data_IF_286843957018
#
_entry.id   IF_286843957018
#
_cell.length_a   1.000
_cell.length_b   1.000
_cell.length_c   1.000
_cell.angle_alpha   90.00
_cell.angle_beta   90.00
_cell.angle_gamma   90.00
#
_symmetry.space_group_name_H-M   'P 1'
#
loop_
_entity.id
_entity.type
_entity.pdbx_description
1 polymer ?
#
# COMPACT_ATOMS: atom_id res chain seq x y z
N UNK A 1 -17.43 5.35 1.78
CA UNK A 1 -16.09 5.43 1.68
C UNK A 1 -15.78 4.61 2.43
N UNK A 2 -14.96 3.89 2.47
CA UNK A 2 -14.35 2.89 3.09
C UNK A 2 -13.82 4.21 4.68
N UNK A 3 -13.86 3.85 5.65
CA UNK A 3 -13.73 4.46 7.02
C UNK A 3 -12.11 4.36 7.20
N UNK A 4 -11.60 5.35 7.29
CA UNK A 4 -9.96 5.79 7.87
C UNK A 4 -9.73 4.64 9.16
N UNK A 5 -8.76 3.07 8.78
CA UNK A 5 -8.63 3.01 9.77
C UNK A 5 -7.13 3.34 10.73
N UNK A 6 -7.83 3.65 11.72
CA UNK A 6 -6.70 4.20 12.55
C UNK A 6 -6.19 3.05 13.64
N UNK A 7 -4.98 3.02 13.84
CA UNK A 7 -4.11 1.94 14.77
C UNK A 7 -3.26 3.06 15.31
N UNK A 8 -3.47 2.32 16.60
CA UNK A 8 -2.75 2.97 17.96
C UNK A 8 -1.34 2.17 17.78
N UNK A 9 -0.09 2.97 17.42
CA UNK A 9 0.93 2.10 17.69
C UNK A 9 2.00 2.70 18.91
N UNK A 10 1.89 1.88 20.45
CA UNK A 10 2.52 2.29 21.62
C UNK A 10 4.21 2.24 21.67
N UNK A 11 4.53 2.00 20.69
CA UNK A 11 6.03 1.30 20.72
C UNK A 11 7.38 2.53 20.45
N UNK A 12 8.40 2.82 21.33
CA UNK A 12 9.53 3.62 20.87
C UNK A 12 9.80 3.20 20.29
N UNK A 13 9.28 3.64 18.75
CA UNK A 13 10.29 3.11 17.22
C UNK A 13 10.84 4.43 17.04
N UNK A 14 11.92 3.98 16.51
CA UNK A 14 12.63 5.43 15.27
C UNK A 14 11.91 5.48 14.04
N UNK A 15 10.95 7.08 14.33
CA UNK A 15 10.19 7.07 13.04
C UNK A 15 10.81 7.14 11.62
N UNK A 16 9.80 6.39 10.53
CA UNK A 16 10.22 6.35 9.15
C UNK A 16 9.28 7.93 9.18
N UNK A 17 9.12 8.79 9.18
CA UNK A 17 8.73 9.93 8.49
C UNK A 17 9.39 9.95 6.57
N UNK A 18 7.89 9.95 5.73
CA UNK A 18 7.74 9.93 4.70
C UNK A 18 7.54 11.52 4.13
N UNK A 19 8.09 12.61 3.13
CA UNK A 19 7.42 13.59 2.56
C UNK A 19 6.53 13.04 1.79
N UNK A 20 5.14 13.75 1.86
CA UNK A 20 4.18 13.56 0.76
C UNK A 20 3.57 14.99 0.03
N UNK A 21 2.98 15.06 -0.86
CA UNK A 21 1.94 15.70 -1.19
C UNK A 21 0.56 15.67 -1.13
N UNK A 22 0.08 16.77 -0.25
CA UNK A 22 -1.65 16.68 -0.03
C UNK A 22 -2.05 17.67 -0.20
N UNK A 23 -3.01 17.56 -0.80
CA UNK A 23 -4.43 19.23 -0.89
C UNK A 23 -5.14 19.25 0.34
N UNK A 24 -4.91 20.24 0.90
CA UNK A 24 -5.06 20.74 2.22
C UNK A 24 -6.73 21.60 1.79
N UNK A 25 -7.76 21.47 1.72
CA UNK A 25 -8.75 22.19 1.83
C UNK A 25 -8.77 22.96 2.74
N UNK A 26 -8.98 24.46 1.99
CA UNK A 26 -8.97 25.52 2.82
C UNK A 26 -10.67 25.86 3.41
N UNK A 27 -10.75 26.05 2.16
CA UNK A 27 -12.74 26.48 2.60
C UNK A 27 -13.70 25.64 1.33
N UNK A 28 -14.60 25.71 2.09
CA UNK A 28 -15.57 24.99 0.98
C UNK A 28 -16.74 26.01 0.36
N UNK A 29 -17.42 26.62 -0.19
CA UNK A 29 -18.19 27.38 -0.13
C UNK A 29 -19.36 27.39 -1.45
N UNK A 30 -20.77 27.41 -1.33
CA UNK A 30 -22.41 27.19 -1.89
C UNK A 30 -22.45 28.52 -2.74
N UNK A 31 -22.12 28.47 -4.13
CA UNK A 31 -22.47 29.74 -4.78
C UNK A 31 -23.55 29.65 -5.44
N UNK A 32 -24.09 30.29 -5.71
CA UNK A 32 -25.68 30.89 -6.38
C UNK A 32 -25.12 32.20 -7.44
N UNK A 33 -25.51 31.60 -8.39
CA UNK A 33 -25.57 32.87 -9.49
C UNK A 33 -26.44 33.24 -10.24
N UNK A 34 -27.40 34.13 -10.26
CA UNK A 34 -28.53 34.24 -11.00
C UNK A 34 -28.33 34.84 -12.02
N UNK A 35 -28.93 34.20 -13.55
CA UNK A 35 -28.40 35.23 -14.80
C UNK A 35 -30.16 35.02 -15.63
N UNK A 36 -30.21 36.79 -15.55
CA UNK A 36 -31.50 36.82 -16.80
C UNK A 36 -30.91 36.81 -17.90
N UNK A 37 -31.79 36.07 -19.11
CA UNK A 37 -31.96 36.30 -20.60
C UNK A 37 -32.74 36.41 -21.45
N UNK A 38 -33.01 37.52 -22.42
CA UNK A 38 -34.02 37.42 -23.37
C UNK A 38 -33.50 36.89 -24.44
N UNK A 39 -33.88 35.97 -25.03
CA UNK A 39 -33.86 35.68 -26.34
C UNK A 39 -34.72 35.90 -27.61
N UNK A 40 -34.15 36.01 -28.57
CA UNK A 40 -35.52 35.73 -30.15
C UNK A 40 -35.26 34.65 -30.38
N UNK A 41 -36.69 34.11 -30.52
CA UNK A 41 -36.38 32.58 -31.10
C UNK A 41 -36.41 32.75 -32.39
N UNK A 42 -35.66 32.11 -33.95
CA UNK A 42 -35.39 31.87 -34.99
C UNK A 42 -36.53 32.11 -35.57
N UNK A 43 -37.57 30.75 -35.26
CA UNK A 43 -38.98 31.29 -35.65
C UNK A 43 -40.09 31.58 -35.00
N UNK A 44 -41.67 31.65 -35.15
CA UNK A 44 -42.48 31.47 -34.30
C UNK A 44 -42.50 30.48 -33.42
N UNK A 45 -42.96 30.33 -32.09
CA UNK A 45 -43.17 29.48 -31.26
C UNK A 45 -44.56 29.29 -30.88
N UNK A 46 -45.40 28.55 -31.01
CA UNK A 46 -46.82 27.60 -30.00
C UNK A 46 -46.00 27.83 -28.31
N UNK A 47 -45.49 26.67 -27.97
CA UNK A 47 -44.62 26.86 -26.35
C UNK A 47 -43.54 26.39 -26.37
N UNK A 48 -42.94 26.34 -25.68
CA UNK A 48 -41.77 25.95 -24.85
C UNK A 48 -41.81 24.90 -24.24
N UNK A 49 -41.24 23.61 -25.17
CA UNK A 49 -41.54 22.30 -24.40
C UNK A 49 -40.72 22.42 -23.28
N UNK A 50 -39.39 21.77 -23.31
CA UNK A 50 -38.31 21.97 -22.27
C UNK A 50 -37.11 23.25 -22.60
N UNK A 51 -36.26 23.29 -21.40
CA UNK A 51 -35.22 24.00 -21.70
C UNK A 51 -34.07 22.62 -20.65
N UNK A 52 -33.17 22.03 -21.64
CA UNK A 52 -32.09 21.34 -20.95
C UNK A 52 -30.87 22.04 -21.13
N UNK A 53 -30.10 22.54 -19.48
CA UNK A 53 -28.52 23.42 -19.33
C UNK A 53 -27.51 22.41 -18.57
N UNK A 54 -26.53 22.62 -18.75
CA UNK A 54 -25.49 22.22 -18.30
C UNK A 54 -24.26 23.47 -18.28
N UNK A 55 -23.62 23.13 -17.38
CA UNK A 55 -22.57 23.92 -16.96
C UNK A 55 -21.29 24.00 -17.56
N UNK A 56 -20.51 24.71 -18.56
CA UNK A 56 -19.29 24.48 -19.24
C UNK A 56 -18.06 25.38 -18.64
N UNK A 57 -16.98 25.03 -19.33
CA UNK A 57 -16.19 25.40 -18.93
C UNK A 57 -15.29 26.50 -18.04
N UNK A 58 -16.10 25.94 -16.66
CA UNK A 58 -15.99 26.18 -15.31
C UNK A 58 -14.55 26.49 -15.11
N UNK A 59 -14.22 27.61 -14.32
CA UNK A 59 -12.69 28.70 -14.13
C UNK A 59 -12.94 29.19 -12.46
N UNK A 60 -12.41 29.15 -11.83
CA UNK A 60 -12.22 29.11 -10.28
C UNK A 60 -10.49 30.47 -10.58
N UNK A 61 -10.74 31.01 -10.14
CA UNK A 61 -9.82 32.20 -9.67
C UNK A 61 -9.73 32.79 -8.77
N UNK A 62 -8.80 32.37 -7.89
CA UNK A 62 -8.29 32.97 -6.33
C UNK A 62 -7.84 34.46 -6.14
N UNK A 63 -8.84 34.99 -5.57
CA UNK A 63 -8.03 36.33 -5.18
C UNK A 63 -7.83 36.72 -3.79
N UNK A 64 -5.84 36.90 -4.32
CA UNK A 64 -4.81 36.99 -3.09
C UNK A 64 -5.32 38.82 -2.40
N UNK A 65 -4.81 38.44 -1.24
CA UNK A 65 -4.82 39.77 -0.70
C UNK A 65 -3.56 39.99 0.71
N UNK A 66 -3.02 40.91 0.86
CA UNK A 66 -2.19 41.17 2.11
C UNK A 66 -2.84 41.66 3.28
N UNK A 67 -2.15 41.72 4.55
CA UNK A 67 -2.43 42.81 5.54
C UNK A 67 -1.01 43.35 5.67
N UNK A 68 -1.34 44.63 5.47
CA UNK A 68 -0.17 45.89 6.42
C UNK A 68 0.10 45.54 7.47
N UNK A 69 0.98 46.09 8.00
CA UNK A 69 1.60 46.61 9.70
C UNK A 69 0.17 47.05 10.00
N UNK A 70 -0.51 48.26 9.28
CA UNK A 70 -1.43 49.22 9.39
C UNK A 70 -2.99 48.96 9.96
N UNK A 71 -2.90 47.32 9.66
CA UNK A 71 -4.27 46.27 9.40
C UNK A 71 -4.81 46.62 8.18
N UNK A 72 -4.80 47.57 6.89
CA UNK A 72 -4.96 47.39 6.05
C UNK A 72 -5.29 46.30 5.41
N UNK A 73 -5.90 46.12 4.02
CA UNK A 73 -6.32 45.11 3.26
C UNK A 73 -5.93 45.74 1.98
N UNK A 74 -4.77 45.14 1.21
CA UNK A 74 -4.01 45.31 -0.13
C UNK A 74 -4.30 44.61 -0.98
N UNK A 75 -4.57 44.39 -1.98
CA UNK A 75 -4.30 43.54 -3.37
C UNK A 75 -2.79 43.13 -3.48
N UNK A 76 -2.54 42.02 -3.48
CA UNK A 76 -1.15 42.07 -3.65
C UNK A 76 -0.60 41.48 -5.29
N UNK A 77 -0.40 42.64 -6.00
CA UNK A 77 -0.30 42.25 -7.31
C UNK A 77 1.54 41.72 -7.93
N UNK A 78 0.98 40.46 -8.25
CA UNK A 78 1.61 38.92 -8.31
C UNK A 78 2.90 39.27 -8.62
N UNK A 79 3.44 39.62 -7.62
CA UNK A 79 5.39 39.63 -7.17
C UNK A 79 5.67 40.68 -6.30
N UNK A 80 5.41 39.84 -5.12
CA UNK A 80 6.59 39.95 -4.16
C UNK A 80 6.70 38.69 -3.30
N UNK A 81 8.07 38.42 -2.75
CA UNK A 81 8.32 36.89 -2.35
C UNK A 81 9.06 36.65 -1.13
N UNK A 82 8.22 37.86 -0.26
CA UNK A 82 8.24 37.85 1.48
C UNK A 82 7.06 38.44 2.24
N UNK A 83 5.76 38.68 1.47
CA UNK A 83 4.11 38.79 1.60
C UNK A 83 3.94 37.41 2.18
N UNK A 84 3.03 37.71 3.72
CA UNK A 84 1.71 36.89 3.99
C UNK A 84 1.18 36.63 3.20
N UNK A 85 0.59 35.81 2.08
CA UNK A 85 -0.59 35.94 0.81
C UNK A 85 -2.15 35.04 1.52
N UNK A 86 -2.88 36.10 1.47
CA UNK A 86 -4.35 35.10 1.89
C UNK A 86 -5.64 35.25 0.83
N UNK A 87 -6.07 34.26 0.73
CA UNK A 87 -7.23 34.26 -0.20
C UNK A 87 -8.29 34.49 0.56
N UNK A 88 -8.93 35.75 0.04
CA UNK A 88 -10.11 36.02 0.59
C UNK A 88 -11.60 35.91 -0.46
N UNK A 89 -11.64 35.94 -1.76
CA UNK A 89 -12.72 35.86 -2.69
C UNK A 89 -12.35 35.07 -3.92
N UNK A 90 -12.78 34.51 -4.57
CA UNK A 90 -12.78 33.64 -5.29
C UNK A 90 -13.66 34.36 -6.59
N UNK A 91 -12.88 34.03 -7.74
CA UNK A 91 -13.93 34.69 -9.10
C UNK A 91 -14.11 33.24 -9.60
N UNK A 92 -15.30 33.04 -9.94
CA UNK A 92 -15.85 31.98 -10.43
C UNK A 92 -16.78 32.26 -12.02
N UNK A 93 -16.42 31.42 -12.65
CA UNK A 93 -16.74 31.72 -14.04
C UNK A 93 -16.70 30.79 -15.20
N UNK A 94 -18.26 30.41 -15.73
CA UNK A 94 -18.04 29.34 -16.66
C UNK A 94 -19.27 29.91 -17.79
N UNK A 95 -19.61 28.85 -18.51
CA UNK A 95 -20.95 29.38 -19.75
C UNK A 95 -21.81 28.51 -19.39
N UNK A 96 -22.93 28.77 -19.76
CA UNK A 96 -24.43 27.92 -19.01
C UNK A 96 -24.58 27.36 -20.50
N UNK A 97 -24.66 26.23 -21.24
CA UNK A 97 -24.84 25.74 -22.67
C UNK A 97 -26.42 25.36 -22.52
N UNK A 98 -27.25 25.60 -23.04
CA UNK A 98 -28.33 25.46 -23.11
C UNK A 98 -29.25 25.02 -24.74
N UNK A 99 -30.06 23.84 -24.54
CA UNK A 99 -30.67 23.49 -25.82
C UNK A 99 -32.24 23.94 -25.79
N UNK A 100 -32.95 24.65 -26.14
CA UNK A 100 -34.05 25.04 -25.87
C UNK A 100 -35.43 24.53 -26.92
N UNK A 101 -36.28 23.43 -26.29
CA UNK A 101 -36.98 22.87 -27.18
C UNK A 101 -38.13 23.42 -27.10
N UNK A 102 -38.97 23.72 -28.40
CA UNK A 102 -39.94 24.07 -28.71
C UNK A 102 -40.92 23.56 -29.91
N UNK A 103 -42.09 24.18 -30.03
CA UNK A 103 -42.57 23.71 -30.64
C UNK A 103 -43.39 24.91 -31.62
N UNK A 104 -43.12 24.84 -33.27
CA UNK A 104 -43.38 26.31 -34.19
C UNK A 104 -44.58 26.14 -34.85
N UNK A 105 -45.41 27.29 -35.32
CA UNK A 105 -46.45 27.61 -35.28
C UNK A 105 -47.21 26.43 -36.86
N UNK A 106 -45.91 25.67 -37.36
CA UNK A 106 -46.52 24.48 -37.91
C UNK A 106 -46.74 23.32 -37.40
N UNK A 107 -46.84 23.10 -35.98
CA UNK A 107 -47.17 21.99 -34.88
C UNK A 107 -45.76 21.11 -35.17
N UNK A 108 -44.19 21.83 -35.23
CA UNK A 108 -42.94 20.94 -35.58
C UNK A 108 -42.19 21.45 -34.33
N UNK A 109 -41.75 20.08 -34.06
CA UNK A 109 -40.21 20.08 -32.75
C UNK A 109 -39.13 20.72 -33.55
N UNK A 110 -38.40 21.81 -33.00
CA UNK A 110 -37.59 22.42 -33.31
C UNK A 110 -36.72 22.38 -31.93
N UNK A 111 -35.45 23.12 -31.91
CA UNK A 111 -34.33 23.15 -31.00
C UNK A 111 -33.43 24.22 -31.50
N UNK A 112 -32.68 24.71 -30.50
CA UNK A 112 -31.75 25.83 -31.35
C UNK A 112 -31.06 25.70 -29.39
N UNK A 113 -29.76 26.04 -29.84
CA UNK A 113 -28.67 26.59 -29.11
C UNK A 113 -28.67 27.75 -28.24
N UNK A 114 -28.17 28.17 -27.19
CA UNK A 114 -27.62 29.48 -26.55
C UNK A 114 -26.61 28.71 -25.50
N UNK A 115 -25.71 29.75 -25.30
CA UNK A 115 -24.63 30.01 -24.49
C UNK A 115 -24.49 31.16 -23.88
N UNK A 116 -24.71 30.98 -22.57
CA UNK A 116 -24.55 32.46 -21.83
C UNK A 116 -23.34 32.51 -21.01
N UNK A 117 -22.53 33.24 -20.34
CA UNK A 117 -21.18 33.67 -20.02
C UNK A 117 -21.79 34.45 -18.74
N UNK A 118 -21.61 33.43 -17.86
CA UNK A 118 -21.51 33.94 -16.32
C UNK A 118 -20.06 34.29 -15.56
N UNK A 119 -20.04 35.06 -14.59
CA UNK A 119 -19.17 35.62 -13.49
C UNK A 119 -19.46 35.88 -12.22
N UNK A 120 -19.11 35.04 -10.91
CA UNK A 120 -19.12 35.81 -9.80
C UNK A 120 -17.99 35.47 -8.74
N UNK A 121 -18.19 36.94 -8.29
CA UNK A 121 -16.94 36.90 -7.34
C UNK A 121 -17.31 36.76 -6.09
N UNK A 122 -17.13 35.75 -5.26
CA UNK A 122 -17.76 34.95 -4.39
C UNK A 122 -16.71 35.50 -2.72
N UNK A 123 -17.47 35.51 -2.31
CA UNK A 123 -16.80 35.90 -0.80
C UNK A 123 -16.62 34.68 0.06
N UNK A 124 -14.84 34.44 0.76
CA UNK A 124 -14.99 33.76 1.64
C UNK A 124 -14.95 34.27 2.76
N UNK A 125 -15.73 32.93 4.18
CA UNK A 125 -16.23 33.32 5.54
C UNK A 125 -15.39 33.82 6.01
N UNK A 126 -13.70 34.06 5.75
CA UNK A 126 -12.59 34.29 6.22
C UNK A 126 -11.48 34.21 5.47
N UNK A 127 -10.82 35.42 5.66
CA UNK A 127 -8.98 35.51 4.91
C UNK A 127 -8.45 34.18 5.55
N UNK A 128 -8.18 33.56 5.11
CA UNK A 128 -6.96 32.42 5.21
C UNK A 128 -5.79 32.77 4.56
N UNK A 129 -5.13 32.33 5.33
CA UNK A 129 -2.62 32.55 4.85
C UNK A 129 -2.96 31.07 4.44
N UNK A 130 -2.18 31.27 2.98
CA UNK A 130 -1.62 30.48 2.35
C UNK A 130 -0.07 30.34 2.26
N UNK A 131 0.73 29.71 2.08
CA UNK A 131 2.20 29.51 2.30
C UNK A 131 2.65 29.37 0.94
N UNK A 132 2.33 29.01 -0.58
CA UNK A 132 2.43 29.42 -1.78
C UNK A 132 1.13 29.72 -2.13
N UNK A 133 1.28 30.83 -3.37
CA UNK A 133 0.18 31.26 -3.84
C UNK A 133 0.06 30.21 -5.49
N UNK A 134 0.58 29.74 -5.71
CA UNK A 134 0.74 29.11 -6.91
C UNK A 134 0.47 27.51 -6.72
N UNK A 135 0.24 27.39 -5.67
CA UNK A 135 -0.17 26.25 -4.90
C UNK A 135 -1.67 25.97 -4.56
N UNK A 136 -2.03 27.00 -4.80
CA UNK A 136 -3.51 27.42 -4.36
C UNK A 136 -4.70 27.01 -5.71
N UNK A 137 -5.21 26.10 -5.92
CA UNK A 137 -6.45 25.94 -6.74
C UNK A 137 -7.94 25.84 -6.56
N UNK A 138 -9.10 25.52 -7.20
CA UNK A 138 -10.11 25.64 -6.99
C UNK A 138 -10.84 24.35 -7.65
N UNK A 139 -11.56 23.41 -6.76
CA UNK A 139 -12.12 22.05 -7.48
C UNK A 139 -14.27 22.60 -7.13
N UNK A 140 -14.12 22.66 -8.27
CA UNK A 140 -15.52 22.05 -8.27
C UNK A 140 -16.27 21.13 -8.01
N UNK A 141 -17.76 21.11 -7.37
CA UNK A 141 -18.52 19.76 -6.55
C UNK A 141 -20.21 20.57 -6.59
N UNK A 142 -20.58 19.73 -7.17
CA UNK A 142 -22.34 20.26 -6.87
C UNK A 142 -22.68 20.75 -8.06
N UNK A 143 -22.56 20.69 -9.17
CA UNK A 143 -22.77 21.77 -10.47
C UNK A 143 -23.78 21.61 -10.50
N UNK A 144 -25.14 22.42 -10.35
CA UNK A 144 -26.08 22.43 -11.10
C UNK A 144 -26.85 23.92 -11.99
N UNK A 145 -27.65 23.61 -12.63
CA UNK A 145 -28.55 24.72 -13.22
C UNK A 145 -29.49 24.47 -13.25
N UNK A 146 -30.59 25.28 -12.81
CA UNK A 146 -31.82 25.11 -12.66
C UNK A 146 -32.87 26.57 -13.73
N UNK A 147 -33.54 26.10 -15.06
CA UNK A 147 -34.14 27.10 -15.08
C UNK A 147 -35.32 27.87 -15.03
N UNK A 148 -36.14 29.14 -15.01
CA UNK A 148 -37.43 29.12 -15.56
C UNK A 148 -37.34 29.97 -16.48
N UNK A 149 -38.83 30.02 -17.25
CA UNK A 149 -38.88 30.50 -18.58
C UNK A 149 -40.32 30.84 -18.99
N UNK A 150 -40.62 31.69 -19.26
CA UNK A 150 -41.59 32.65 -20.26
C UNK A 150 -41.49 33.04 -21.36
N UNK A 151 -42.93 32.96 -22.34
CA UNK A 151 -42.81 32.93 -23.56
C UNK A 151 -43.62 34.45 -23.52
N UNK A 152 -43.27 35.61 -23.60
CA UNK A 152 -44.56 36.70 -23.77
C UNK A 152 -44.61 37.17 -25.10
N UNK A 153 -44.17 36.69 -25.65
CA UNK A 153 -44.52 36.67 -27.33
C UNK A 153 -44.23 35.48 -27.62
N UNK A 154 -44.89 35.16 -29.17
CA UNK A 154 -44.30 33.82 -29.65
C UNK A 154 -42.68 33.98 -30.11
N UNK A 155 -41.80 35.04 -30.37
CA UNK A 155 -40.53 34.62 -30.70
C UNK A 155 -39.68 35.59 -29.79
N UNK A 156 -40.15 35.51 -28.30
CA UNK A 156 -39.56 36.41 -27.29
C UNK A 156 -39.44 35.48 -26.44
N UNK A 157 -38.57 34.75 -26.00
CA UNK A 157 -38.52 33.58 -24.65
C UNK A 157 -37.65 34.42 -23.49
N UNK A 158 -38.40 34.68 -22.17
CA UNK A 158 -37.26 35.34 -20.86
C UNK A 158 -36.67 33.82 -20.20
N UNK A 159 -36.13 34.35 -19.71
CA UNK A 159 -35.32 33.03 -18.94
C UNK A 159 -34.60 33.55 -17.67
N UNK A 160 -35.04 33.07 -16.58
CA UNK A 160 -34.12 33.59 -15.40
C UNK A 160 -33.09 31.55 -15.00
N UNK A 161 -31.86 31.84 -14.68
CA UNK A 161 -30.79 30.86 -14.67
C UNK A 161 -30.32 31.09 -13.67
N UNK A 162 -30.23 29.57 -12.71
CA UNK A 162 -29.66 29.97 -11.37
C UNK A 162 -29.20 28.41 -11.33
N UNK A 163 -27.32 29.04 -11.57
CA UNK A 163 -26.38 28.01 -11.21
C UNK A 163 -26.13 28.12 -9.82
N UNK A 164 -26.36 26.76 -9.45
CA UNK A 164 -25.20 26.42 -8.03
C UNK A 164 -24.11 25.33 -8.19
N UNK A 165 -23.47 25.88 -7.61
CA UNK A 165 -21.69 25.07 -7.11
C UNK A 165 -21.13 25.10 -6.06
N UNK A 166 -20.20 24.12 -5.37
CA UNK A 166 -19.79 24.25 -4.43
C UNK A 166 -18.21 24.53 -5.02
N UNK A 167 -17.91 25.48 -4.94
CA UNK A 167 -16.23 25.48 -5.00
C UNK A 167 -15.40 25.25 -3.91
N UNK A 168 -14.82 24.57 -3.38
CA UNK A 168 -12.98 24.02 -2.38
C UNK A 168 -11.93 24.60 -3.20
N UNK A 169 -11.72 25.11 -2.10
CA UNK A 169 -10.47 26.07 -2.22
C UNK A 169 -9.32 25.35 -1.28
N UNK A 170 -8.27 24.49 -2.17
CA UNK A 170 -7.52 23.73 -1.46
C UNK A 170 -6.01 24.24 -1.54
N UNK A 171 -5.54 24.03 -1.16
CA UNK A 171 -3.36 24.14 -1.47
C UNK A 171 -2.63 23.24 -1.12
N UNK A 172 -2.06 22.77 -2.25
CA UNK A 172 -1.07 21.93 -2.56
C UNK A 172 0.05 21.68 -1.27
N UNK A 173 0.46 20.64 0.10
CA UNK A 173 1.04 21.41 0.99
C UNK A 173 1.83 20.14 0.89
N UNK A 174 3.38 19.72 1.39
CA UNK A 174 4.16 19.32 1.32
C UNK A 174 4.22 18.80 3.36
N UNK A 175 4.21 17.85 3.33
CA UNK A 175 4.49 17.39 4.99
C UNK A 175 4.95 16.12 5.49
N UNK A 176 5.40 15.91 6.66
CA UNK A 176 6.13 14.82 6.86
C UNK A 176 5.16 14.29 7.43
N UNK A 177 4.57 12.83 7.32
CA UNK A 177 3.63 11.95 8.03
C UNK A 177 4.81 10.78 8.24
N UNK A 178 4.35 10.54 9.63
CA UNK A 178 4.92 9.15 9.94
C UNK A 178 4.27 7.95 9.70
N UNK A 179 4.47 7.08 9.09
CA UNK A 179 3.87 5.82 8.38
C UNK A 179 4.62 4.76 9.38
N UNK A 180 3.50 4.26 9.46
CA UNK A 180 2.86 2.97 10.40
C UNK A 180 3.29 1.50 10.10
N UNK A 181 4.41 0.99 9.57
CA UNK A 181 4.30 -0.15 9.06
C UNK A 181 2.74 -0.79 9.30
N UNK A 182 2.34 -1.36 8.01
CA UNK A 182 0.61 -2.15 8.52
C UNK A 182 1.03 -2.94 9.31
N UNK A 183 -0.01 -3.70 9.90
CA UNK A 183 0.19 -4.77 11.01
C UNK A 183 0.04 -6.30 9.86
N UNK A 184 1.30 -6.58 9.61
CA UNK A 184 1.30 -7.69 8.44
C UNK A 184 0.81 -9.29 9.56
N UNK A 185 -0.09 -9.38 8.82
CA UNK A 185 -0.85 -10.55 9.64
C UNK A 185 0.21 -11.77 8.97
N UNK A 186 0.20 -12.99 9.82
CA UNK A 186 0.89 -13.92 9.11
C UNK A 186 0.59 -14.60 7.67
N UNK A 187 1.53 -14.44 6.78
CA UNK A 187 1.56 -14.83 5.99
C UNK A 187 1.27 -16.29 5.40
N UNK A 188 0.16 -17.18 5.23
CA UNK A 188 0.10 -18.75 4.86
C UNK A 188 1.01 -19.47 4.14
N UNK A 189 1.35 -20.52 5.04
CA UNK A 189 2.57 -21.62 4.28
C UNK A 189 3.78 -21.23 4.38
N UNK A 190 4.62 -22.15 4.08
CA UNK A 190 6.14 -22.03 4.78
C UNK A 190 6.82 -20.36 3.92
N UNK A 191 7.60 -20.01 4.86
CA UNK A 191 8.56 -19.11 4.02
C UNK A 191 10.26 -19.28 3.56
N UNK A 192 9.95 -20.69 3.30
CA UNK A 192 11.31 -21.27 2.58
C UNK A 192 10.54 -21.46 1.29
N UNK A 193 11.82 -21.85 0.37
CA UNK A 193 11.53 -22.57 -1.66
C UNK A 193 12.50 -23.77 -1.05
N UNK A 194 11.48 -24.54 -1.83
CA UNK A 194 12.19 -26.10 -1.35
C UNK A 194 12.58 -26.37 -0.40
N UNK A 195 11.19 -26.79 0.18
CA UNK A 195 11.40 -27.13 1.61
C UNK A 195 11.53 -28.87 1.70
N UNK A 196 11.07 -29.57 0.30
CA UNK A 196 10.69 -30.90 0.34
C UNK A 196 12.61 -30.97 -0.62
N UNK A 197 13.27 -30.32 -0.93
CA UNK A 197 14.49 -30.75 -1.31
C UNK A 197 14.47 -31.40 -2.83
N UNK A 198 13.63 -31.05 -3.09
CA UNK A 198 13.29 -31.68 -4.74
C UNK A 198 14.36 -31.27 -5.93
N UNK A 199 15.00 -29.76 -5.58
CA UNK A 199 15.61 -29.20 -6.38
C UNK A 199 17.18 -29.40 -6.45
N UNK A 200 17.41 -29.92 -7.20
CA UNK A 200 19.21 -29.95 -7.45
C UNK A 200 19.58 -29.88 -8.77
N UNK A 201 20.69 -29.07 -9.09
CA UNK A 201 21.40 -28.53 -10.33
C UNK A 201 22.29 -30.21 -10.45
N UNK A 202 23.38 -30.44 -9.60
CA UNK A 202 23.34 -31.93 -9.55
C UNK A 202 23.81 -32.82 -7.89
N UNK A 203 24.06 -33.65 -7.94
CA UNK A 203 23.75 -34.23 -6.86
C UNK A 203 24.28 -34.15 -5.80
N UNK A 204 25.40 -32.74 -5.50
CA UNK A 204 26.07 -31.86 -4.49
C UNK A 204 25.49 -30.37 -4.34
N UNK A 205 24.53 -29.77 -5.21
CA UNK A 205 24.30 -29.25 -5.06
C UNK A 205 22.80 -28.30 -5.05
N UNK A 206 21.91 -28.52 -4.04
CA UNK A 206 20.62 -28.06 -4.19
C UNK A 206 20.39 -26.52 -4.55
N UNK A 207 19.51 -26.45 -5.64
CA UNK A 207 18.99 -24.77 -6.36
C UNK A 207 18.67 -23.67 -5.49
N UNK A 208 18.16 -24.18 -4.21
CA UNK A 208 17.29 -22.96 -2.80
C UNK A 208 18.35 -22.80 -1.82
N UNK A 209 19.04 -23.86 -1.54
CA UNK A 209 19.94 -24.08 -0.28
C UNK A 209 21.64 -23.88 -0.62
N UNK A 210 21.73 -23.45 0.66
CA UNK A 210 23.92 -23.75 0.48
C UNK A 210 24.07 -24.66 1.23
N UNK A 211 24.98 -25.71 0.76
CA UNK A 211 24.97 -26.68 1.43
C UNK A 211 26.91 -26.77 1.42
N UNK A 212 27.12 -27.84 2.07
CA UNK A 212 28.30 -28.00 2.67
C UNK A 212 28.67 -29.28 3.37
N UNK A 213 29.08 -30.34 2.56
CA UNK A 213 29.28 -31.60 3.25
C UNK A 213 27.91 -32.37 2.99
N UNK A 214 27.10 -31.77 1.57
CA UNK A 214 25.88 -32.86 1.41
C UNK A 214 26.01 -33.62 0.29
N UNK A 215 25.42 -34.35 0.45
CA UNK A 215 24.04 -34.92 -1.27
C UNK A 215 22.83 -34.90 -0.92
N UNK A 216 22.36 -35.20 -2.53
CA UNK A 216 21.07 -35.68 -2.68
C UNK A 216 21.12 -37.36 -1.99
N UNK A 217 19.85 -37.31 -1.81
CA UNK A 217 19.56 -39.17 -1.87
C UNK A 217 18.26 -39.21 -2.23
N UNK A 218 17.63 -40.28 -2.29
CA UNK A 218 16.33 -40.78 -2.57
C UNK A 218 15.45 -41.61 -1.76
N UNK A 219 16.38 -41.93 -0.34
CA UNK A 219 15.77 -42.36 0.85
C UNK A 219 15.04 -41.12 1.13
N UNK A 220 14.21 -40.49 0.60
CA UNK A 220 13.10 -39.51 1.26
C UNK A 220 11.69 -39.68 1.52
N UNK A 221 11.23 -38.77 2.91
CA UNK A 221 10.02 -38.55 3.08
C UNK A 221 8.88 -38.80 2.82
N UNK A 222 9.05 -37.39 1.73
CA UNK A 222 7.95 -37.31 0.62
C UNK A 222 8.77 -37.08 -0.86
N UNK A 223 8.05 -36.76 -1.83
CA UNK A 223 8.35 -36.66 -3.38
C UNK A 223 9.22 -37.72 -3.51
N UNK A 224 10.63 -37.04 -4.15
CA UNK A 224 11.80 -38.37 -5.07
C UNK A 224 13.04 -38.15 -4.04
N UNK A 225 13.67 -36.59 -3.38
CA UNK A 225 14.93 -36.29 -3.21
C UNK A 225 15.11 -35.80 -1.73
N UNK A 226 15.83 -36.29 -1.39
CA UNK A 226 15.89 -35.41 0.02
C UNK A 226 17.98 -34.99 0.22
N UNK A 227 17.56 -34.44 1.21
CA UNK A 227 19.41 -33.72 1.54
C UNK A 227 20.14 -34.85 2.43
N UNK A 228 21.47 -35.12 2.38
CA UNK A 228 21.92 -35.76 3.10
C UNK A 228 22.91 -35.14 4.07
N UNK A 229 23.30 -35.34 4.89
CA UNK A 229 24.50 -34.28 5.33
C UNK A 229 25.60 -35.49 6.23
N UNK A 230 27.12 -34.98 5.80
CA UNK A 230 27.99 -35.93 6.48
C UNK A 230 28.53 -36.87 5.51
N UNK A 231 27.83 -37.01 4.41
CA UNK A 231 27.76 -38.37 3.44
C UNK A 231 29.51 -37.89 2.65
N UNK A 232 29.87 -36.80 2.33
CA UNK A 232 31.35 -36.91 1.54
C UNK A 232 32.19 -36.85 2.83
N UNK A 233 32.31 -36.78 3.82
CA UNK A 233 33.09 -37.17 4.72
C UNK A 233 32.06 -37.25 6.36
N UNK A 234 32.30 -38.07 7.17
CA UNK A 234 31.23 -38.52 7.87
C UNK A 234 31.90 -37.55 9.36
N UNK A 235 33.25 -37.43 8.98
CA UNK A 235 34.26 -36.88 10.28
C UNK A 235 34.03 -35.66 9.87
N UNK A 236 33.99 -34.87 9.15
CA UNK A 236 33.82 -33.16 8.89
C UNK A 236 32.48 -32.58 8.87
N UNK A 237 32.57 -31.77 9.66
CA UNK A 237 31.14 -30.91 9.83
C UNK A 237 30.81 -30.57 8.50
N UNK A 238 29.54 -30.47 8.26
CA UNK A 238 27.87 -30.18 7.08
C UNK A 238 27.06 -29.24 7.30
N UNK A 239 26.69 -28.42 6.38
CA UNK A 239 25.65 -27.51 6.56
C UNK A 239 24.92 -27.56 5.61
N UNK A 240 23.26 -27.39 5.74
CA UNK A 240 22.64 -27.39 4.75
C UNK A 240 21.34 -25.51 4.97
N UNK A 241 21.84 -25.12 4.80
CA UNK A 241 21.10 -23.34 4.75
C UNK A 241 20.44 -22.91 3.75
N UNK A 242 19.40 -22.15 3.80
CA UNK A 242 18.71 -20.78 3.14
C UNK A 242 18.42 -19.86 3.85
N UNK A 243 18.51 -18.68 3.24
CA UNK A 243 18.27 -17.32 3.38
C UNK A 243 16.71 -17.04 3.50
N UNK A 244 16.19 -16.64 3.67
CA UNK A 244 14.71 -16.10 3.48
C UNK A 244 14.62 -14.46 3.78
N UNK A 245 13.60 -13.64 3.36
CA UNK A 245 13.18 -12.57 3.11
C UNK A 245 11.76 -12.19 3.25
N UNK A 246 11.38 -13.05 2.50
CA UNK A 246 9.69 -13.36 1.61
C UNK A 246 8.61 -14.12 2.95
N UNK A 247 8.03 -12.85 3.21
CA UNK A 247 6.62 -12.80 4.35
C UNK A 247 7.49 -12.71 5.94
N UNK A 248 8.63 -12.77 5.91
CA UNK A 248 9.11 -12.99 7.11
C UNK A 248 8.61 -11.34 7.92
N UNK A 249 7.79 -11.25 9.24
CA UNK A 249 7.11 -10.38 9.92
C UNK A 249 7.80 -10.11 11.39
N UNK A 250 8.17 -9.05 11.60
CA UNK A 250 8.13 -8.42 13.18
C UNK A 250 7.34 -8.56 13.57
N UNK A 251 7.64 -8.77 15.59
CA UNK A 251 7.07 -9.21 16.17
C UNK A 251 5.98 -10.49 16.31
N UNK A 252 6.80 -11.48 15.73
CA UNK A 252 6.07 -12.85 15.59
C UNK A 252 6.78 -13.67 16.06
N UNK A 253 6.39 -14.79 16.63
CA UNK A 253 7.10 -16.37 16.10
C UNK A 253 7.19 -16.46 14.67
N UNK A 254 7.55 -18.04 14.57
CA UNK A 254 8.25 -19.11 13.77
C UNK A 254 8.05 -20.15 14.53
N UNK A 255 7.55 -20.96 13.68
CA UNK A 255 7.50 -22.70 14.10
C UNK A 255 8.37 -23.24 12.92
N UNK A 256 9.63 -23.84 13.23
CA UNK A 256 10.31 -24.77 12.13
C UNK A 256 9.79 -25.94 12.35
N UNK A 257 9.73 -27.04 11.31
CA UNK A 257 9.39 -28.13 11.57
C UNK A 257 10.31 -28.98 10.20
N UNK A 258 10.68 -29.75 10.27
CA UNK A 258 11.59 -30.91 9.32
C UNK A 258 11.02 -32.84 9.83
N UNK A 259 11.86 -33.24 8.90
CA UNK A 259 11.87 -34.79 8.96
C UNK A 259 13.38 -34.96 8.92
N UNK A 260 13.82 -35.81 9.98
CA UNK A 260 14.87 -36.17 9.89
C UNK A 260 14.95 -37.82 10.23
N UNK A 261 16.06 -38.34 9.45
CA UNK A 261 16.48 -39.61 9.85
C UNK A 261 18.18 -40.10 9.57
N UNK A 262 18.57 -40.84 10.78
CA UNK A 262 19.76 -41.40 10.56
C UNK A 262 19.88 -42.33 9.38
N UNK A 263 21.15 -41.88 8.58
CA UNK A 263 22.33 -43.22 8.21
C UNK A 263 23.43 -43.56 9.01
N UNK A 264 23.01 -45.33 8.90
CA UNK A 264 24.07 -46.08 9.45
C UNK A 264 25.18 -46.51 8.80
N UNK A 265 25.96 -45.83 8.77
CA UNK A 265 27.32 -46.07 8.63
C UNK A 265 27.31 -46.36 6.74
N UNK A 266 26.65 -44.86 5.95
CA UNK A 266 26.74 -45.57 4.70
C UNK A 266 27.94 -45.65 3.46
N UNK A 267 29.28 -45.14 4.16
CA UNK A 267 30.33 -45.31 3.52
C UNK A 267 30.73 -46.63 3.52
N UNK A 268 30.38 -47.39 4.63
CA UNK A 268 30.65 -48.94 4.65
C UNK A 268 31.92 -49.10 5.98
N UNK A 269 32.31 -48.72 6.64
CA UNK A 269 33.46 -48.41 7.54
C UNK A 269 32.87 -49.55 8.31
N UNK A 270 34.37 -50.40 8.52
CA UNK A 270 34.51 -51.91 9.67
C UNK A 270 33.59 -51.57 10.72
N UNK A 271 33.63 -50.50 11.61
CA UNK A 271 32.67 -50.38 12.59
C UNK A 271 31.49 -49.20 12.35
N UNK A 272 30.23 -49.72 12.80
CA UNK A 272 28.89 -48.43 12.98
C UNK A 272 29.24 -47.67 14.03
N UNK A 273 29.36 -46.35 13.68
CA UNK A 273 29.77 -45.32 15.38
C UNK A 273 28.44 -44.40 14.73
N UNK A 274 27.86 -44.11 15.80
CA UNK A 274 26.79 -42.83 15.67
C UNK A 274 27.57 -42.04 16.60
N UNK A 275 27.95 -40.87 16.66
CA UNK A 275 28.46 -39.90 17.30
C UNK A 275 28.83 -38.82 16.68
N UNK A 276 27.62 -38.16 16.50
CA UNK A 276 27.00 -36.54 15.23
C UNK A 276 25.73 -35.67 17.05
N UNK A 277 25.80 -34.51 16.59
CA UNK A 277 25.39 -33.81 16.60
C UNK A 277 24.78 -33.19 15.80
N UNK A 278 23.05 -32.57 15.42
CA UNK A 278 22.35 -31.72 14.32
C UNK A 278 22.18 -30.64 15.25
N UNK A 279 22.18 -29.45 14.99
CA UNK A 279 21.78 -28.18 15.21
C UNK A 279 20.83 -27.37 13.98
N UNK A 280 19.58 -27.22 14.07
CA UNK A 280 18.84 -26.45 13.47
C UNK A 280 18.78 -25.06 14.59
N UNK A 281 18.28 -24.93 13.38
CA UNK A 281 18.93 -22.91 13.82
C UNK A 281 18.01 -22.24 12.59
N UNK A 282 16.93 -21.33 13.20
CA UNK A 282 16.66 -20.15 13.30
C UNK A 282 17.11 -18.74 13.64
N UNK A 283 17.35 -18.04 12.39
CA UNK A 283 18.58 -17.15 13.63
C UNK A 283 17.95 -15.96 12.24
N UNK A 284 17.67 -14.61 12.97
CA UNK A 284 17.07 -13.47 12.40
C UNK A 284 17.80 -12.16 12.50
N UNK A 285 17.85 -11.86 11.13
CA UNK A 285 18.78 -10.78 10.91
C UNK A 285 17.31 -9.00 10.42
N UNK A 286 17.90 -8.09 10.78
CA UNK A 286 17.86 -6.99 10.68
C UNK A 286 17.96 -6.50 9.22
N UNK A 287 17.90 -4.66 8.65
CA UNK A 287 18.09 -4.28 7.57
C UNK A 287 19.73 -4.25 7.21
N UNK A 288 19.75 -3.94 8.37
CA UNK A 288 21.81 -4.02 8.03
C UNK A 288 22.77 -5.24 7.97
N UNK A 289 21.91 -6.28 8.36
CA UNK A 289 22.62 -7.98 8.29
C UNK A 289 22.86 -8.14 10.00
N UNK A 290 22.35 -7.59 11.05
CA UNK A 290 22.67 -7.94 12.18
C UNK A 290 21.84 -8.46 12.51
N UNK A 291 22.70 -9.61 13.23
CA UNK A 291 21.46 -10.95 14.02
C UNK A 291 20.86 -10.08 15.35
N UNK A 292 19.53 -10.39 15.44
CA UNK A 292 18.88 -9.78 16.25
C UNK A 292 18.04 -10.70 17.02
N UNK A 293 17.95 -12.53 16.43
CA UNK A 293 17.59 -13.68 17.43
C UNK A 293 17.65 -14.56 16.47
N UNK A 294 17.40 -15.49 17.81
CA UNK A 294 17.89 -17.13 17.61
C UNK A 294 16.98 -17.73 18.16
N UNK A 295 16.51 -18.92 17.15
CA UNK A 295 15.67 -20.25 17.71
C UNK A 295 16.32 -20.88 17.11
N UNK A 296 16.57 -22.35 18.37
CA UNK A 296 17.42 -23.57 17.85
C UNK A 296 17.09 -24.72 18.72
N UNK A 297 16.74 -25.44 17.98
CA UNK A 297 16.94 -27.17 18.46
C UNK A 297 18.17 -27.82 18.21
N UNK A 298 18.56 -28.97 19.37
CA UNK A 298 19.64 -29.86 18.85
C UNK A 298 19.50 -31.08 19.36
N UNK A 299 19.35 -32.26 18.38
CA UNK A 299 19.20 -33.60 18.01
C UNK A 299 20.82 -34.40 18.48
N UNK A 300 20.84 -34.78 19.49
CA UNK A 300 22.29 -35.69 19.38
C UNK A 300 21.82 -36.82 18.65
N UNK A 301 23.06 -37.64 18.21
CA UNK A 301 22.61 -38.54 17.39
C UNK A 301 21.25 -39.97 17.82
N UNK A 302 21.56 -40.24 19.36
CA UNK A 302 20.75 -41.05 19.55
C UNK A 302 19.45 -40.39 19.66
N UNK A 303 18.95 -39.70 19.41
CA UNK A 303 17.41 -39.17 19.63
C UNK A 303 17.22 -39.03 18.15
N UNK A 304 17.69 -39.84 17.10
CA UNK A 304 17.17 -40.06 15.52
C UNK A 304 16.98 -40.94 15.08
N UNK A 305 16.17 -41.53 14.57
CA UNK A 305 15.93 -43.18 14.47
C UNK A 305 16.47 -43.55 13.44
N UNK A 306 16.98 -44.68 13.21
CA UNK A 306 18.32 -45.28 12.14
C UNK A 306 16.96 -45.88 11.07
N UNK A 307 17.44 -45.21 9.96
CA UNK A 307 16.82 -45.64 8.65
C UNK A 307 15.05 -45.22 8.21
N UNK A 308 14.62 -44.73 9.52
CA UNK A 308 13.39 -43.91 9.28
C UNK A 308 12.74 -42.76 9.84
N UNK A 309 12.23 -42.45 9.36
CA UNK A 309 12.13 -40.44 9.41
C UNK A 309 11.42 -40.03 10.60
N UNK A 310 11.75 -39.16 11.51
CA UNK A 310 11.04 -38.52 12.10
C UNK A 310 10.61 -37.39 12.47
N UNK A 311 9.58 -36.73 12.32
CA UNK A 311 9.42 -34.98 12.79
C UNK A 311 10.05 -34.40 14.23
N UNK A 312 10.66 -33.23 13.59
CA UNK A 312 11.42 -32.78 15.26
C UNK A 312 10.78 -31.12 14.42
N UNK A 313 10.34 -30.22 15.81
CA UNK A 313 9.56 -29.02 15.96
C UNK A 313 9.65 -28.48 17.03
N UNK A 314 10.23 -27.08 16.87
CA UNK A 314 10.25 -25.94 17.70
C UNK A 314 9.65 -24.69 17.37
N UNK A 315 9.16 -23.81 18.33
CA UNK A 315 9.26 -22.59 17.95
C UNK A 315 10.22 -21.37 18.37
N UNK A 316 10.20 -20.39 17.70
CA UNK A 316 11.38 -19.21 18.04
C UNK A 316 10.68 -18.38 18.81
N UNK A 317 12.00 -17.67 19.58
CA UNK A 317 11.47 -16.76 20.52
C UNK A 317 10.58 -15.53 19.35
N UNK A 318 9.75 -14.55 20.32
CA UNK A 318 9.25 -13.50 19.17
C UNK A 318 10.39 -12.65 18.64
N UNK A 319 10.17 -12.91 17.39
CA UNK A 319 11.20 -11.28 16.62
C UNK A 319 11.04 -10.46 16.73
N UNK A 320 12.17 -9.59 17.21
CA UNK A 320 11.95 -7.96 17.38
C UNK A 320 11.05 -7.68 16.24
N UNK A 321 11.15 -6.20 16.22
CA UNK A 321 10.13 -5.10 15.37
C UNK A 321 10.81 -4.84 14.54
N UNK A 322 12.16 -5.18 14.48
CA UNK A 322 13.10 -4.93 13.14
C UNK A 322 13.64 -5.86 12.20
N UNK A 323 12.98 -6.75 12.50
CA UNK A 323 13.37 -8.16 11.37
C UNK A 323 13.14 -8.27 10.07
N UNK A 324 14.09 -7.98 9.49
CA UNK A 324 13.75 -7.93 7.78
C UNK A 324 13.86 -9.86 7.19
N UNK A 325 15.01 -10.28 7.78
CA UNK A 325 15.44 -11.50 6.74
C UNK A 325 14.99 -12.73 8.15
N UNK A 326 15.12 -14.13 7.42
CA UNK A 326 15.49 -14.86 8.90
C UNK A 326 16.50 -15.93 7.83
N UNK A 327 17.57 -17.06 8.64
CA UNK A 327 18.51 -17.85 8.14
C UNK A 327 17.65 -19.34 8.33
N UNK A 328 17.41 -20.23 7.55
CA UNK A 328 17.39 -21.84 8.36
C UNK A 328 18.46 -22.44 7.78
N UNK A 329 18.87 -22.82 9.37
CA UNK A 329 20.33 -23.77 8.93
C UNK A 329 19.86 -25.47 9.62
N UNK A 330 20.71 -25.90 9.27
CA UNK A 330 21.23 -27.17 9.81
C UNK A 330 22.71 -27.26 9.87
N UNK A 331 23.05 -27.70 10.96
CA UNK A 331 24.61 -27.66 11.20
C UNK A 331 24.51 -29.50 11.94
N UNK A 332 25.66 -30.22 11.00
CA UNK A 332 26.23 -31.57 11.14
C UNK A 332 27.15 -31.35 11.97
N UNK A 333 27.11 -32.19 13.44
CA UNK A 333 28.73 -31.67 14.20
C UNK A 333 29.35 -33.52 14.19
N UNK A 334 30.08 -33.86 13.53
CA UNK A 334 30.43 -35.24 14.11
C UNK A 334 31.95 -35.16 15.14
N UNK A 335 31.74 -35.95 16.21
CA UNK A 335 32.66 -36.44 16.82
C UNK A 335 33.47 -37.35 16.65
N UNK A 336 34.93 -37.79 17.40
CA UNK A 336 36.03 -38.14 16.53
C UNK A 336 35.28 -39.75 16.58
N UNK A 337 35.74 -40.44 15.48
CA UNK A 337 34.97 -41.63 15.23
C UNK A 337 33.98 -42.00 14.33
N UNK A 338 33.28 -40.83 14.21
CA UNK A 338 31.77 -40.88 13.55
C UNK A 338 32.07 -41.31 12.77
N UNK A 339 31.14 -42.59 12.29
CA UNK A 339 30.55 -43.22 10.70
C UNK A 339 29.28 -43.22 9.77
N UNK A 340 28.25 -42.22 10.58
CA UNK A 340 26.76 -42.04 10.25
C UNK A 340 26.81 -40.55 9.88
N UNK A 341 25.60 -40.40 9.38
CA UNK A 341 25.12 -39.17 8.55
C UNK A 341 23.48 -38.67 8.87
N UNK A 342 23.30 -38.10 8.53
CA UNK A 342 21.69 -37.60 8.73
C UNK A 342 21.28 -37.11 7.45
N UNK A 343 19.63 -37.39 7.22
CA UNK A 343 19.04 -37.54 6.42
C UNK A 343 17.99 -36.52 6.72
N UNK A 344 17.41 -35.11 5.68
CA UNK A 344 16.62 -33.96 6.52
C UNK A 344 15.66 -33.64 5.03
N UNK A 345 14.40 -34.09 5.43
CA UNK A 345 13.66 -33.78 4.43
C UNK A 345 12.01 -32.37 4.80
N UNK A 346 11.84 -32.33 3.55
CA UNK A 346 10.16 -31.38 4.45
C UNK A 346 10.25 -30.46 5.15
N UNK A 347 11.31 -29.76 5.17
CA UNK A 347 11.56 -28.37 6.25
C UNK A 347 10.28 -27.46 5.22
N UNK A 348 9.79 -27.02 6.90
CA UNK A 348 8.84 -26.28 6.73
C UNK A 348 8.78 -25.27 7.88
N UNK A 349 8.88 -23.64 7.93
CA UNK A 349 9.13 -22.54 7.97
C UNK A 349 7.94 -21.73 8.22
N UNK A 350 6.90 -21.70 9.11
CA UNK A 350 5.55 -21.28 9.60
C UNK A 350 5.60 -20.18 10.25
N UNK A 351 5.14 -18.62 10.05
CA UNK A 351 4.78 -18.00 11.22
C UNK A 351 3.51 -17.95 11.56
N UNK A 352 3.59 -18.17 12.95
CA UNK A 352 2.36 -18.72 14.18
C UNK A 352 2.01 -17.11 14.49
N UNK A 353 0.79 -17.17 14.31
CA UNK A 353 0.25 -15.80 15.23
C UNK A 353 0.61 -15.77 16.83
N UNK A 354 0.03 -15.20 16.91
CA UNK A 354 0.59 -14.61 18.61
C UNK A 354 -0.76 -15.19 18.92
N UNK A 355 -0.37 -16.36 20.36
CA UNK A 355 -1.68 -16.39 20.58
C UNK A 355 -2.33 -15.15 21.39
N UNK A 356 -3.82 -14.86 21.09
CA UNK A 356 -4.18 -13.63 21.72
C UNK A 356 -4.71 -14.09 22.96
N UNK A 357 -3.75 -13.20 24.11
CA UNK A 357 -4.05 -13.03 25.47
C UNK A 357 -5.07 -12.65 25.37
N UNK A 358 -6.54 -13.07 25.74
CA UNK A 358 -7.80 -12.55 26.14
C UNK A 358 -7.39 -11.24 27.17
N UNK A 359 -7.54 -10.24 26.70
CA UNK A 359 -7.66 -8.82 27.35
C UNK A 359 -8.85 -8.13 27.16
#
# INVERSE_FOLDING_TARGET
>A
MPVPSQFFFSETQPVQCIEIKVPVVIEAVDIEQVVDSTITLPELALKVDHITASVRDLQGTPVFVDQLASGDIVLVPTVSPEREVYVKKVIVSGTIHKQIFYVNKNNEVKHFAEDLQFTKLQELSRMIKVKNRDDVFIQFHNIDVDINWELPRASRLHQTSVVQVTAKVSEDRQIFVQVCPSPKVCPAGTRLRDGGLEGWADPYHPIFWGASNVQQTTFAHSGTYAAEIGILNPTLPGSLFQMTSSGIVSGRQYRLSFWVAEDVNPLGAATAVSAFNLTAEVVFFDSMGVQIGIGSERLDSTGIPDGAYTMVQFVTPVTDQNVQSAMVRFSFIPAAGNTNTVKIDDVVLECTPLATSQF
#
